data_IF_984067010723
#
_entry.id   IF_984067010723
#
_cell.length_a   1.000
_cell.length_b   1.000
_cell.length_c   1.000
_cell.angle_alpha   90.00
_cell.angle_beta   90.00
_cell.angle_gamma   90.00
#
_symmetry.space_group_name_H-M   'P 1'
#
loop_
_entity.id
_entity.type
_entity.pdbx_description
1 polymer ?
#
# COMPACT_ATOMS: atom_id res chain seq x y z
N UNK A 1 -6.44 -9.37 16.83
CA UNK A 1 -7.97 -10.45 16.73
C UNK A 1 -8.83 -9.82 15.93
N UNK A 2 -8.70 -8.69 15.74
CA UNK A 2 -9.71 -8.04 14.78
C UNK A 2 -10.03 -7.81 13.54
N UNK A 3 -8.95 -8.47 12.37
CA UNK A 3 -8.66 -8.42 11.11
C UNK A 3 -9.57 -9.71 10.94
N UNK A 4 -9.53 -11.13 11.19
CA UNK A 4 -10.67 -12.15 11.37
C UNK A 4 -11.59 -11.70 11.52
N UNK A 5 -12.01 -11.12 12.82
CA UNK A 5 -13.40 -10.70 12.85
C UNK A 5 -14.08 -10.23 11.54
N UNK A 6 -13.52 -8.93 11.31
CA UNK A 6 -14.02 -8.70 9.40
C UNK A 6 -13.54 -9.35 8.52
N UNK A 7 -12.62 -10.56 8.37
CA UNK A 7 -12.48 -11.30 7.30
C UNK A 7 -13.67 -12.89 7.71
N UNK A 8 -14.31 -12.49 8.97
CA UNK A 8 -15.27 -13.31 9.41
C UNK A 8 -16.37 -12.89 8.77
N UNK A 9 -16.85 -11.73 8.68
CA UNK A 9 -18.10 -11.28 8.86
C UNK A 9 -18.27 -10.93 7.29
N UNK A 10 -17.39 -11.05 6.51
CA UNK A 10 -17.01 -10.61 4.95
C UNK A 10 -17.11 -12.47 4.77
N UNK A 11 -16.60 -13.40 4.98
CA UNK A 11 -16.96 -14.94 4.81
C UNK A 11 -18.78 -15.00 4.94
N UNK A 12 -19.43 -14.46 5.94
CA UNK A 12 -20.81 -15.07 6.40
C UNK A 12 -21.59 -14.10 5.28
N UNK A 13 -21.68 -13.08 4.95
CA UNK A 13 -22.44 -12.38 3.99
C UNK A 13 -21.97 -12.65 2.34
N UNK A 14 -20.92 -13.48 2.03
CA UNK A 14 -20.84 -13.47 0.48
C UNK A 14 -20.36 -15.20 0.11
N UNK A 15 -20.96 -15.56 1.05
CA UNK A 15 -21.15 -17.14 0.80
C UNK A 15 -21.37 -17.63 -0.85
N UNK A 16 -21.88 -16.94 -1.69
CA UNK A 16 -22.05 -17.07 -3.37
C UNK A 16 -20.75 -16.86 -4.22
N UNK A 17 -20.39 -15.95 -3.60
CA UNK A 17 -18.97 -15.13 -4.31
C UNK A 17 -17.74 -15.56 -4.11
N UNK A 18 -17.44 -16.67 -4.27
CA UNK A 18 -16.05 -17.12 -4.55
C UNK A 18 -15.06 -16.25 -4.40
N UNK A 19 -14.26 -15.69 -3.20
CA UNK A 19 -13.96 -14.57 -3.03
C UNK A 19 -12.03 -14.88 -3.12
N UNK A 20 -11.51 -14.61 -3.66
CA UNK A 20 -10.23 -15.38 -4.07
C UNK A 20 -9.65 -13.69 -3.47
N UNK A 21 -9.39 -13.56 -2.13
CA UNK A 21 -8.94 -13.03 -1.28
C UNK A 21 -7.69 -12.84 -0.77
N UNK A 22 -6.56 -12.02 -1.48
CA UNK A 22 -5.47 -12.74 -0.49
C UNK A 22 -4.29 -11.42 -0.25
N UNK A 23 -3.55 -11.45 0.43
CA UNK A 23 -2.62 -9.95 0.86
C UNK A 23 -1.50 -10.93 0.13
N UNK A 24 -0.58 -10.07 -0.68
CA UNK A 24 0.99 -10.59 -1.17
C UNK A 24 1.73 -10.04 -0.86
N UNK A 25 1.51 -8.99 -0.43
CA UNK A 25 3.04 -7.95 -0.01
C UNK A 25 2.37 -7.13 1.39
N UNK A 26 3.08 -6.80 2.34
CA UNK A 26 2.74 -6.24 3.27
C UNK A 26 4.01 -5.35 3.77
N UNK A 27 4.12 -4.34 3.61
CA UNK A 27 5.69 -3.80 4.50
C UNK A 27 5.24 -2.64 5.38
N UNK A 28 5.40 -2.43 6.89
CA UNK A 28 5.08 -2.21 8.04
C UNK A 28 6.06 -0.80 7.90
N UNK A 29 6.99 -0.77 6.97
CA UNK A 29 8.00 0.62 7.39
C UNK A 29 7.48 1.71 6.24
N UNK A 30 7.25 1.11 5.13
CA UNK A 30 6.20 1.77 3.96
C UNK A 30 5.36 2.34 4.39
N UNK A 31 4.51 1.57 4.65
CA UNK A 31 2.79 1.49 5.28
C UNK A 31 2.06 0.74 3.93
N UNK A 32 2.48 -0.22 2.85
CA UNK A 32 1.87 -0.27 2.01
C UNK A 32 2.22 -2.03 1.64
N UNK A 33 0.50 -2.61 1.22
CA UNK A 33 0.18 -3.17 1.29
C UNK A 33 -0.57 -3.96 -0.18
N UNK A 34 -0.56 -4.71 -0.10
CA UNK A 34 -0.77 -5.64 -2.16
C UNK A 34 -1.26 -6.58 -2.15
N UNK A 35 -2.75 -6.25 -1.96
CA UNK A 35 -4.21 -7.38 -1.56
C UNK A 35 -4.63 -7.61 -3.10
N UNK A 36 -4.73 -8.89 -3.44
CA UNK A 36 -5.05 -9.81 -4.81
C UNK A 36 -6.70 -9.83 -4.48
N UNK A 37 -7.79 -9.62 -5.36
CA UNK A 37 -8.93 -9.97 -5.17
C UNK A 37 -9.56 -10.48 -6.31
N UNK A 38 -10.33 -11.52 -6.19
CA UNK A 38 -11.36 -11.91 -7.54
C UNK A 38 -11.97 -11.08 -8.32
N UNK A 39 -12.23 -11.00 -9.59
CA UNK A 39 -12.96 -10.73 -10.35
C UNK A 39 -14.38 -10.39 -10.06
N UNK A 40 -15.01 -9.00 -9.51
CA UNK A 40 -16.20 -8.88 -9.16
C UNK A 40 -16.25 -7.95 -7.48
N UNK A 41 -15.91 -8.72 -6.51
CA UNK A 41 -15.84 -8.43 -5.39
C UNK A 41 -14.59 -7.11 -5.17
N UNK A 42 -14.08 -6.47 -5.36
CA UNK A 42 -13.04 -5.44 -5.79
C UNK A 42 -13.65 -4.24 -5.38
N UNK A 43 -14.73 -4.14 -5.48
CA UNK A 43 -15.17 -2.78 -5.25
C UNK A 43 -15.77 -2.62 -3.74
N UNK A 44 -16.12 -4.24 -2.79
CA UNK A 44 -16.88 -4.09 -1.73
C UNK A 44 -15.51 -3.97 -1.00
N UNK A 45 -14.39 -4.69 -1.03
CA UNK A 45 -13.11 -4.82 -0.41
C UNK A 45 -12.44 -3.37 -0.64
N UNK A 46 -12.95 -2.83 -1.81
CA UNK A 46 -12.27 -1.13 -1.57
C UNK A 46 -13.11 -0.18 -1.03
N UNK A 47 -14.40 -0.63 -0.59
CA UNK A 47 -15.28 0.56 1.04
C UNK A 47 -15.28 -0.25 2.09
N UNK A 48 -14.74 -1.46 1.85
CA UNK A 48 -14.55 -1.54 3.36
C UNK A 48 -13.22 -1.55 4.00
N UNK A 49 -12.38 -1.38 3.03
CA UNK A 49 -10.42 -0.87 3.65
C UNK A 49 -10.88 0.04 4.53
N UNK A 50 -11.27 1.39 4.16
CA UNK A 50 -11.34 2.46 5.10
C UNK A 50 -12.00 2.32 6.25
N UNK A 51 -12.77 1.52 6.23
CA UNK A 51 -13.74 1.04 7.80
C UNK A 51 -12.41 0.24 8.77
N UNK A 52 -11.40 -0.31 8.21
CA UNK A 52 -10.51 -0.78 9.18
C UNK A 52 -9.61 0.59 9.58
N UNK A 53 -10.14 0.26 11.12
CA UNK A 53 -9.54 1.83 12.34
C UNK A 53 -8.57 1.24 12.74
N UNK A 54 -7.90 0.24 12.75
CA UNK A 54 -6.87 -0.93 13.75
C UNK A 54 -6.47 -1.89 13.10
N UNK A 55 -5.02 -1.36 13.16
CA UNK A 55 -4.50 -3.06 12.25
C UNK A 55 -3.09 -3.10 13.72
N UNK A 56 -3.16 -4.74 14.03
CA UNK A 56 -2.23 -5.69 14.66
C UNK A 56 -2.56 -4.43 16.22
N UNK A 57 -3.04 -3.86 16.87
CA UNK A 57 -3.70 -3.35 18.17
C UNK A 57 -3.18 -1.77 17.97
N UNK A 58 -2.55 -1.63 16.80
CA UNK A 58 -2.47 -0.04 16.73
C UNK A 58 -3.27 0.60 15.41
N UNK A 59 -3.55 1.77 15.61
CA UNK A 59 -4.81 3.09 15.06
C UNK A 59 -3.99 3.06 13.42
N UNK A 60 -5.23 2.98 13.16
CA UNK A 60 -4.48 2.41 10.93
C UNK A 60 -5.39 3.13 10.38
N UNK A 61 -5.79 3.59 9.37
CA UNK A 61 -6.73 4.06 8.46
C UNK A 61 -6.26 3.85 6.98
N UNK A 62 -6.92 2.59 6.55
CA UNK A 62 -6.52 1.71 5.07
C UNK A 62 -7.41 2.43 4.41
N UNK A 63 -6.27 2.91 2.98
CA UNK A 63 -7.10 3.48 1.77
C UNK A 63 -6.67 3.36 0.37
N UNK A 64 -7.24 2.62 -0.30
CA UNK A 64 -7.16 2.53 -1.60
C UNK A 64 -5.96 3.45 -2.54
N UNK A 65 -4.86 3.11 -2.63
CA UNK A 65 -4.47 3.96 -3.75
C UNK A 65 -4.22 4.14 -4.69
N UNK A 66 -4.44 2.88 -5.51
CA UNK A 66 -4.35 1.90 -6.88
C UNK A 66 -5.31 0.69 -7.39
N UNK A 67 -5.73 0.68 -8.10
CA UNK A 67 -6.43 -0.93 -8.13
C UNK A 67 -6.10 -1.17 -9.69
N UNK A 68 -5.47 -2.12 -9.55
CA UNK A 68 -4.63 -2.90 -10.89
C UNK A 68 -5.24 -4.29 -11.06
N UNK A 69 -5.27 -4.48 -12.58
CA UNK A 69 -5.61 -5.68 -12.89
C UNK A 69 -4.13 -7.01 -12.70
N UNK A 70 -3.15 -6.23 -12.20
CA UNK A 70 -1.77 -7.09 -12.35
C UNK A 70 -0.71 -6.53 -11.21
N UNK A 71 -0.11 -7.74 -10.77
CA UNK A 71 0.83 -6.89 -9.68
C UNK A 71 2.26 -6.35 -10.38
N UNK A 72 2.58 -6.29 -11.72
CA UNK A 72 3.54 -5.14 -12.32
C UNK A 72 2.88 -3.95 -12.33
N UNK A 73 1.76 -3.74 -12.76
CA UNK A 73 1.48 -2.68 -12.76
C UNK A 73 1.09 -1.52 -11.27
N UNK A 74 0.63 -2.59 -10.52
CA UNK A 74 0.58 -1.94 -9.16
C UNK A 74 2.01 -1.37 -8.89
N UNK A 75 2.75 -2.26 -8.74
CA UNK A 75 4.69 -2.12 -8.78
C UNK A 75 4.82 -0.94 -9.21
N UNK A 76 4.87 -0.78 -10.72
CA UNK A 76 4.99 0.50 -11.31
C UNK A 76 4.78 1.54 -10.69
N UNK A 77 2.93 1.64 -10.32
CA UNK A 77 2.60 2.63 -9.71
C UNK A 77 3.19 3.43 -8.49
N UNK A 78 3.38 1.99 -7.39
CA UNK A 78 3.64 2.49 -6.17
C UNK A 78 5.60 3.21 -6.54
N UNK A 79 6.30 2.27 -7.82
CA UNK A 79 7.45 2.82 -7.59
C UNK A 79 7.29 4.32 -7.94
N UNK A 80 6.27 5.08 -8.94
CA UNK A 80 6.10 6.38 -9.76
C UNK A 80 5.63 7.01 -8.37
N UNK A 81 4.79 6.65 -7.40
CA UNK A 81 4.14 6.96 -6.10
C UNK A 81 5.69 7.62 -5.15
N UNK A 82 6.34 6.53 -4.74
CA UNK A 82 7.61 7.10 -4.27
C UNK A 82 8.72 7.81 -4.71
N UNK A 83 8.79 7.58 -6.03
CA UNK A 83 9.66 8.23 -6.50
C UNK A 83 9.15 10.12 -6.93
N UNK A 84 7.64 10.32 -6.91
CA UNK A 84 6.87 11.61 -6.77
C UNK A 84 7.05 12.29 -5.51
N UNK A 85 7.12 11.49 -4.56
CA UNK A 85 6.83 11.21 -2.88
C UNK A 85 8.10 12.37 -2.50
N UNK A 86 9.40 11.15 -2.88
CA UNK A 86 10.52 11.49 -2.95
C UNK A 86 10.85 13.18 -3.59
N UNK A 87 10.52 13.45 -4.61
CA UNK A 87 10.84 15.02 -5.09
C UNK A 87 10.57 15.78 -4.72
N UNK A 88 8.96 15.79 -4.31
CA UNK A 88 8.31 16.50 -3.18
C UNK A 88 8.61 16.84 -2.11
N UNK A 89 9.56 16.05 -1.53
CA UNK A 89 10.48 16.25 -0.37
C UNK A 89 11.76 16.65 -0.49
N UNK A 90 12.28 16.71 -1.82
CA UNK A 90 13.46 17.37 -2.41
C UNK A 90 13.31 18.89 -2.34
N UNK A 91 12.06 19.01 -3.16
CA UNK A 91 11.18 20.31 -3.13
C UNK A 91 11.67 21.30 -2.41
N UNK A 92 11.54 20.62 -1.07
CA UNK A 92 11.28 21.14 0.58
C UNK A 92 11.98 21.31 1.18
N UNK A 93 13.34 21.06 0.73
CA UNK A 93 14.61 21.12 1.37
C UNK A 93 15.53 22.29 1.40
N UNK A 94 16.25 22.53 2.23
CA UNK A 94 17.20 23.82 1.81
C UNK A 94 18.12 23.37 1.00
N UNK A 95 19.01 24.23 0.39
CA UNK A 95 20.36 24.02 -0.43
C UNK A 95 21.15 23.57 -0.01
N UNK A 96 21.59 23.49 1.68
CA UNK A 96 22.74 23.04 2.57
C UNK A 96 22.41 21.19 2.57
N UNK A 97 20.83 21.04 2.77
CA UNK A 97 20.63 19.81 2.90
C UNK A 97 20.81 19.22 1.97
N UNK A 98 20.07 19.62 0.77
CA UNK A 98 19.76 19.33 -1.10
C UNK A 98 21.37 18.51 -1.09
N UNK A 99 22.52 19.38 -1.06
CA UNK A 99 23.58 19.13 -1.48
C UNK A 99 24.24 18.14 -0.48
N UNK A 100 23.63 17.63 0.66
CA UNK A 100 24.05 16.76 1.35
C UNK A 100 23.39 15.27 0.81
N UNK A 101 21.92 15.66 0.58
CA UNK A 101 21.30 14.59 0.03
C UNK A 101 21.78 13.98 -1.35
N UNK A 102 22.57 14.82 -2.07
CA UNK A 102 22.73 14.47 -3.50
C UNK A 102 24.26 13.49 -2.79
N UNK A 103 25.11 14.02 -2.64
CA UNK A 103 26.36 13.07 -2.27
C UNK A 103 26.08 11.39 -1.71
N UNK A 104 24.93 11.61 -0.61
CA UNK A 104 24.30 10.40 -0.16
C UNK A 104 23.55 9.86 -1.24
N UNK A 105 22.91 9.76 -2.41
CA UNK A 105 22.29 9.76 -3.21
C UNK A 105 23.29 9.36 -4.42
N UNK A 106 24.54 9.35 -4.60
CA UNK A 106 25.49 9.20 -5.59
C UNK A 106 26.22 7.99 -5.02
N UNK A 107 26.07 7.98 -3.65
CA UNK A 107 27.04 6.80 -2.71
C UNK A 107 25.92 5.67 -2.65
N UNK A 108 24.69 5.31 -2.53
CA UNK A 108 24.14 4.56 -2.42
C UNK A 108 23.96 4.19 -4.31
N UNK A 109 23.54 4.78 -5.28
CA UNK A 109 23.44 4.25 -6.35
C UNK A 109 24.83 3.62 -6.88
N UNK A 110 25.76 4.00 -6.32
CA UNK A 110 27.26 3.22 -6.48
C UNK A 110 27.54 2.14 -5.88
N UNK A 111 26.59 1.85 -5.23
CA UNK A 111 26.50 0.39 -4.38
C UNK A 111 25.52 -0.48 -5.03
N UNK A 112 25.07 0.01 -6.20
CA UNK A 112 24.09 -1.33 -6.94
C UNK A 112 24.65 -1.38 -8.50
#
# INVERSE_FOLDING_TARGET
MEILVLLQLLQVFMFPFNLQFTVKYCNIKTRIAFISVGRGPHQLVASALPLITKIGGQAATVCTIHLAASMRHAFLFVKRYHEEKIKKLEESLTSAEMNHWKQEKDRILSRR
#
